data_IF_938442452167
#
_entry.id   IF_938442452167
#
_cell.length_a   1.000
_cell.length_b   1.000
_cell.length_c   1.000
_cell.angle_alpha   90.00
_cell.angle_beta   90.00
_cell.angle_gamma   90.00
#
_symmetry.space_group_name_H-M   'P 1'
#
loop_
_entity.id
_entity.type
_entity.pdbx_description
1 polymer ?
2 non-polymer ?
3 non-polymer ?
#
# COMPACT_ATOMS: atom_id res chain seq x y z
N UNK A 16 -11.39 11.32 -14.86
CA UNK A 16 -12.00 10.67 -13.71
C UNK A 16 -11.17 9.46 -13.24
N UNK A 17 -11.67 8.24 -13.45
CA UNK A 17 -10.89 7.02 -13.29
C UNK A 17 -10.34 6.90 -11.86
N UNK A 18 -11.28 6.65 -10.94
CA UNK A 18 -10.97 6.47 -9.51
C UNK A 18 -9.66 5.71 -9.31
N UNK A 19 -8.82 6.22 -8.41
CA UNK A 19 -7.55 5.60 -8.11
C UNK A 19 -7.44 5.30 -6.62
N UNK A 20 -6.71 4.22 -6.32
CA UNK A 20 -6.52 3.74 -4.96
C UNK A 20 -5.15 4.16 -4.45
N UNK A 21 -5.11 4.66 -3.23
CA UNK A 21 -3.88 5.09 -2.58
C UNK A 21 -3.23 3.87 -1.94
N UNK A 22 -1.90 3.80 -1.98
CA UNK A 22 -1.18 2.67 -1.41
C UNK A 22 -1.54 2.51 0.08
N UNK A 23 -1.49 1.29 0.60
CA UNK A 23 -1.95 1.05 1.98
C UNK A 23 -1.11 1.77 3.03
N UNK A 24 0.07 2.30 2.68
CA UNK A 24 0.86 3.02 3.66
C UNK A 24 0.27 4.37 4.02
N UNK A 25 -0.64 4.89 3.21
CA UNK A 25 -1.31 6.16 3.46
C UNK A 25 -2.80 5.87 3.62
N UNK A 26 -3.30 5.99 4.84
CA UNK A 26 -4.70 5.71 5.13
C UNK A 26 -5.24 6.79 6.06
N UNK A 27 -6.56 6.88 6.14
CA UNK A 27 -7.24 7.91 6.91
C UNK A 27 -7.72 7.35 8.23
N UNK A 28 -7.49 8.08 9.31
CA UNK A 28 -7.91 7.70 10.66
C UNK A 28 -9.01 8.64 11.11
N UNK A 29 -10.19 8.07 11.40
CA UNK A 29 -11.38 8.85 11.74
C UNK A 29 -11.87 8.40 13.12
N UNK A 30 -12.06 9.36 14.01
CA UNK A 30 -12.65 9.09 15.32
C UNK A 30 -14.07 9.64 15.39
N UNK A 45 -8.28 5.22 16.70
CA UNK A 45 -9.57 5.00 16.06
C UNK A 45 -9.51 3.97 14.96
N UNK A 46 -10.45 3.98 14.03
CA UNK A 46 -10.45 3.07 12.90
C UNK A 46 -9.81 3.72 11.69
N UNK A 47 -9.01 2.95 10.96
CA UNK A 47 -8.21 3.44 9.85
C UNK A 47 -8.79 2.87 8.56
N UNK A 48 -8.92 3.74 7.54
CA UNK A 48 -9.61 3.37 6.32
C UNK A 48 -8.74 3.59 5.09
N UNK A 49 -8.84 2.71 4.10
CA UNK A 49 -8.19 2.98 2.81
C UNK A 49 -8.75 4.25 2.18
N UNK A 50 -7.95 4.84 1.30
CA UNK A 50 -8.27 6.12 0.70
C UNK A 50 -8.43 5.94 -0.81
N UNK A 51 -9.57 6.40 -1.34
CA UNK A 51 -9.83 6.43 -2.77
C UNK A 51 -9.90 7.88 -3.21
N UNK A 52 -9.27 8.19 -4.34
CA UNK A 52 -9.18 9.55 -4.84
C UNK A 52 -9.96 9.69 -6.14
N UNK A 53 -10.88 10.66 -6.16
CA UNK A 53 -11.54 11.09 -7.40
C UNK A 53 -10.88 12.42 -7.78
N UNK A 54 -9.77 12.32 -8.50
CA UNK A 54 -8.90 13.47 -8.74
C UNK A 54 -9.46 14.34 -9.86
N UNK A 55 -9.71 15.60 -9.54
CA UNK A 55 -10.00 16.61 -10.54
C UNK A 55 -8.87 17.61 -10.65
N UNK A 56 -8.12 17.73 -9.55
CA UNK A 56 -6.93 18.57 -9.47
C UNK A 56 -5.80 17.77 -8.84
N UNK A 57 -4.55 18.04 -9.23
CA UNK A 57 -3.42 17.32 -8.64
C UNK A 57 -3.28 17.61 -7.16
N UNK A 58 -2.75 16.63 -6.43
CA UNK A 58 -2.60 16.71 -4.98
C UNK A 58 -1.15 16.52 -4.58
N UNK A 59 -0.74 17.22 -3.53
CA UNK A 59 0.59 17.09 -2.96
C UNK A 59 0.48 16.77 -1.48
N UNK A 60 1.55 16.17 -0.95
CA UNK A 60 1.60 15.75 0.45
C UNK A 60 3.00 15.96 0.98
N UNK A 61 3.14 16.81 2.00
CA UNK A 61 4.42 17.11 2.62
C UNK A 61 4.34 16.83 4.11
N UNK A 62 5.35 16.12 4.62
CA UNK A 62 5.49 15.88 6.05
C UNK A 62 6.28 17.02 6.67
N UNK A 63 5.73 17.61 7.74
CA UNK A 63 6.33 18.77 8.38
C UNK A 63 6.79 18.41 9.78
N UNK A 64 8.01 18.84 10.13
CA UNK A 64 8.58 18.62 11.45
C UNK A 64 9.39 19.84 11.85
N UNK A 65 9.35 20.16 13.15
CA UNK A 65 10.04 21.35 13.68
C UNK A 65 11.43 20.94 14.15
N UNK A 66 12.27 20.58 13.19
CA UNK A 66 13.62 20.10 13.48
C UNK A 66 14.72 20.95 12.85
N UNK A 67 14.38 22.05 12.19
CA UNK A 67 15.38 23.03 11.75
C UNK A 67 15.61 23.97 12.93
N UNK A 68 16.57 23.61 13.77
CA UNK A 68 16.73 24.23 15.09
C UNK A 68 17.93 25.18 15.07
N UNK A 69 17.69 26.36 15.43
CA UNK A 69 18.70 27.37 15.66
C UNK A 69 18.98 27.46 17.16
N UNK A 70 19.78 28.45 17.56
CA UNK A 70 20.14 28.57 18.96
C UNK A 70 18.98 29.03 19.84
N UNK A 71 17.95 29.66 19.26
CA UNK A 71 16.76 30.01 20.03
C UNK A 71 15.47 29.53 19.37
N UNK A 72 15.39 29.59 18.03
CA UNK A 72 14.17 29.27 17.30
C UNK A 72 14.23 27.86 16.73
N UNK A 73 13.11 27.45 16.15
CA UNK A 73 13.02 26.20 15.39
C UNK A 73 12.14 26.46 14.18
N UNK A 74 12.59 26.00 13.01
CA UNK A 74 11.80 26.10 11.79
C UNK A 74 11.19 24.75 11.46
N UNK A 75 10.24 24.69 10.45
CA UNK A 75 9.63 23.49 9.93
C UNK A 75 10.33 23.12 8.63
N UNK A 76 10.66 21.84 8.48
CA UNK A 76 11.16 21.28 7.24
C UNK A 76 10.05 20.48 6.59
N UNK A 77 9.82 20.70 5.30
CA UNK A 77 8.74 20.07 4.56
C UNK A 77 9.34 19.04 3.63
N UNK A 78 9.45 17.81 4.11
CA UNK A 78 9.91 16.70 3.28
C UNK A 78 8.70 16.09 2.59
N UNK A 79 8.57 16.21 1.26
CA UNK A 79 7.39 15.68 0.58
C UNK A 79 7.34 14.17 0.67
N UNK A 80 6.12 13.64 0.66
CA UNK A 80 5.87 12.20 0.74
C UNK A 80 5.42 11.73 -0.64
N UNK A 81 6.01 10.63 -1.11
CA UNK A 81 5.65 10.04 -2.39
C UNK A 81 4.49 9.07 -2.19
N UNK A 82 3.38 9.33 -2.86
CA UNK A 82 2.16 8.53 -2.72
C UNK A 82 1.97 7.75 -4.00
N UNK A 83 2.08 6.42 -3.92
CA UNK A 83 1.86 5.56 -5.07
C UNK A 83 0.36 5.41 -5.31
N UNK A 84 -0.11 5.89 -6.46
CA UNK A 84 -1.52 5.83 -6.82
C UNK A 84 -1.72 4.83 -7.95
N UNK A 85 -2.81 4.08 -7.89
CA UNK A 85 -3.13 3.06 -8.88
C UNK A 85 -4.55 3.30 -9.39
N UNK A 86 -4.66 3.56 -10.69
CA UNK A 86 -5.98 3.66 -11.31
C UNK A 86 -6.73 2.35 -11.12
N UNK A 87 -7.89 2.44 -10.47
CA UNK A 87 -8.70 1.25 -10.19
C UNK A 87 -9.03 0.52 -11.47
N UNK A 88 -8.53 -0.70 -11.61
CA UNK A 88 -8.76 -1.47 -12.83
C UNK A 88 -10.21 -1.88 -12.95
N UNK A 89 -10.71 -2.65 -11.98
CA UNK A 89 -12.11 -3.05 -11.94
C UNK A 89 -12.69 -2.68 -10.59
N UNK A 90 -14.01 -2.46 -10.57
CA UNK A 90 -14.67 -2.02 -9.34
C UNK A 90 -14.63 -3.09 -8.26
N UNK A 91 -14.51 -4.36 -8.64
CA UNK A 91 -14.47 -5.43 -7.65
C UNK A 91 -13.19 -5.45 -6.84
N UNK A 92 -12.24 -4.55 -7.12
CA UNK A 92 -11.07 -4.40 -6.26
C UNK A 92 -11.34 -3.52 -5.05
N UNK A 93 -12.44 -2.77 -5.05
CA UNK A 93 -12.72 -1.87 -3.95
C UNK A 93 -12.91 -2.65 -2.66
N UNK A 94 -12.37 -2.17 -1.53
CA UNK A 94 -12.62 -2.85 -0.26
C UNK A 94 -14.07 -2.72 0.18
N UNK A 95 -14.44 -3.36 1.28
CA UNK A 95 -15.81 -3.29 1.75
C UNK A 95 -16.15 -1.92 2.33
N UNK A 96 -15.19 -1.27 2.98
CA UNK A 96 -15.38 0.07 3.48
C UNK A 96 -14.12 0.89 3.26
N UNK A 97 -14.32 2.17 2.92
CA UNK A 97 -13.23 3.07 2.59
C UNK A 97 -13.80 4.49 2.56
N UNK A 98 -12.90 5.46 2.49
CA UNK A 98 -13.27 6.87 2.35
C UNK A 98 -12.95 7.32 0.94
N UNK A 99 -13.69 8.33 0.48
CA UNK A 99 -13.54 8.87 -0.87
C UNK A 99 -13.25 10.36 -0.75
N UNK A 100 -12.08 10.77 -1.21
CA UNK A 100 -11.69 12.18 -1.25
C UNK A 100 -11.92 12.67 -2.68
N UNK A 101 -12.88 13.57 -2.84
CA UNK A 101 -13.24 14.14 -4.13
C UNK A 101 -12.71 15.57 -4.23
N UNK A 102 -12.01 15.87 -5.31
CA UNK A 102 -11.43 17.18 -5.55
C UNK A 102 -12.05 17.74 -6.82
N UNK A 103 -12.79 18.84 -6.68
CA UNK A 103 -13.44 19.50 -7.81
C UNK A 103 -12.41 20.02 -8.81
N UNK B 16 -3.70 29.40 -1.39
CA UNK B 16 -4.69 30.32 -0.85
C UNK B 16 -4.54 30.53 0.66
N UNK B 17 -5.03 29.59 1.45
CA UNK B 17 -4.92 29.72 2.90
C UNK B 17 -4.86 28.34 3.53
N UNK B 18 -4.60 28.32 4.85
CA UNK B 18 -4.28 27.11 5.58
C UNK B 18 -5.37 26.83 6.61
N UNK B 19 -5.84 25.58 6.64
CA UNK B 19 -6.89 25.16 7.55
C UNK B 19 -6.44 23.91 8.28
N UNK B 20 -6.62 23.88 9.61
CA UNK B 20 -6.21 22.74 10.43
C UNK B 20 -7.43 21.88 10.72
N UNK B 21 -7.35 20.60 10.34
CA UNK B 21 -8.42 19.65 10.61
C UNK B 21 -8.28 19.14 12.03
N UNK B 22 -9.39 19.09 12.76
CA UNK B 22 -9.38 18.63 14.14
C UNK B 22 -8.94 17.17 14.21
N UNK B 23 -8.57 16.69 15.41
CA UNK B 23 -8.16 15.27 15.55
C UNK B 23 -9.27 14.28 15.19
N UNK B 24 -10.45 14.79 14.84
CA UNK B 24 -11.50 13.91 14.30
C UNK B 24 -11.02 13.20 13.04
N UNK B 25 -10.34 13.93 12.15
CA UNK B 25 -9.80 13.38 10.91
C UNK B 25 -8.29 13.63 10.91
N UNK B 26 -7.52 12.56 10.74
CA UNK B 26 -6.07 12.67 10.70
C UNK B 26 -5.53 11.63 9.72
N UNK B 27 -4.32 11.90 9.23
CA UNK B 27 -3.65 11.00 8.28
C UNK B 27 -2.80 10.01 9.03
N UNK B 28 -2.93 8.73 8.69
CA UNK B 28 -2.21 7.64 9.34
C UNK B 28 -1.20 7.07 8.37
N UNK B 29 0.09 7.29 8.66
CA UNK B 29 1.18 6.81 7.83
C UNK B 29 1.80 5.59 8.47
N UNK B 30 2.03 4.54 7.68
CA UNK B 30 2.67 3.32 8.14
C UNK B 30 3.97 3.15 7.36
N UNK B 31 5.11 3.30 8.05
CA UNK B 31 6.39 3.11 7.39
C UNK B 31 6.63 1.65 7.06
N UNK B 32 6.48 0.77 8.05
CA UNK B 32 6.54 -0.68 7.94
C UNK B 32 7.92 -1.19 7.52
N UNK B 33 8.86 -0.27 7.31
CA UNK B 33 10.24 -0.63 7.00
C UNK B 33 11.14 0.59 7.06
N UNK B 37 16.72 -0.48 7.06
CA UNK B 37 15.51 -0.96 6.42
C UNK B 37 15.02 -2.28 6.95
N UNK B 38 14.69 -2.32 8.23
CA UNK B 38 14.20 -3.52 8.89
C UNK B 38 12.68 -3.50 8.96
N UNK B 39 12.09 -4.69 8.94
CA UNK B 39 10.63 -4.81 9.02
C UNK B 39 10.17 -4.50 10.44
N UNK B 40 9.36 -3.45 10.59
CA UNK B 40 8.83 -3.12 11.90
C UNK B 40 7.61 -3.97 12.23
N UNK B 41 6.52 -3.77 11.47
CA UNK B 41 5.33 -4.63 11.51
C UNK B 41 4.67 -4.71 12.87
N UNK B 42 5.21 -3.98 13.85
CA UNK B 42 4.60 -3.86 15.17
C UNK B 42 4.40 -2.42 15.60
N UNK B 43 5.06 -1.46 14.96
CA UNK B 43 4.81 -0.05 15.23
C UNK B 43 3.42 0.34 14.76
N UNK B 44 2.93 -0.27 13.68
CA UNK B 44 1.64 0.07 13.13
C UNK B 44 1.62 1.46 12.56
N UNK B 45 0.45 2.07 12.51
CA UNK B 45 0.33 3.40 11.90
C UNK B 45 0.77 4.51 12.85
N UNK B 46 1.24 5.60 12.25
CA UNK B 46 1.56 6.83 12.95
C UNK B 46 0.63 7.92 12.43
N UNK B 47 -0.06 8.59 13.35
CA UNK B 47 -1.18 9.47 13.01
C UNK B 47 -0.73 10.92 13.14
N UNK B 48 -0.99 11.70 12.10
CA UNK B 48 -0.55 13.09 12.03
C UNK B 48 -1.74 14.00 11.77
N UNK B 49 -1.86 15.12 12.50
CA UNK B 49 -2.90 16.10 12.16
C UNK B 49 -2.71 16.63 10.75
N UNK B 50 -3.83 16.94 10.10
CA UNK B 50 -3.85 17.33 8.69
C UNK B 50 -4.01 18.85 8.60
N UNK B 51 -3.22 19.46 7.73
CA UNK B 51 -3.36 20.87 7.39
C UNK B 51 -3.57 20.97 5.88
N UNK B 52 -4.56 21.76 5.48
CA UNK B 52 -5.00 21.81 4.10
C UNK B 52 -4.57 23.13 3.44
N UNK B 53 -4.19 23.03 2.17
CA UNK B 53 -3.76 24.16 1.36
C UNK B 53 -4.67 24.24 0.14
N UNK B 54 -5.97 24.10 0.38
CA UNK B 54 -6.99 23.99 -0.67
C UNK B 54 -6.79 25.01 -1.77
N UNK B 55 -6.64 24.50 -3.00
CA UNK B 55 -6.72 25.33 -4.18
C UNK B 55 -8.12 25.25 -4.75
N UNK B 56 -8.70 24.06 -4.62
CA UNK B 56 -10.08 23.77 -4.96
C UNK B 56 -10.69 22.91 -3.86
N UNK B 57 -11.99 23.05 -3.61
CA UNK B 57 -12.59 22.41 -2.42
C UNK B 57 -12.46 20.89 -2.44
N UNK B 58 -12.68 20.31 -1.26
CA UNK B 58 -12.48 18.88 -1.03
C UNK B 58 -13.71 18.30 -0.35
N UNK B 59 -14.17 17.16 -0.85
CA UNK B 59 -15.24 16.39 -0.23
C UNK B 59 -14.68 15.09 0.33
N UNK B 60 -15.32 14.59 1.39
CA UNK B 60 -14.89 13.37 2.06
C UNK B 60 -16.11 12.57 2.44
N UNK B 61 -16.30 11.42 1.78
CA UNK B 61 -17.45 10.56 2.03
C UNK B 61 -16.97 9.18 2.48
N UNK B 62 -17.51 8.71 3.60
CA UNK B 62 -17.33 7.32 3.98
C UNK B 62 -18.16 6.44 3.06
N UNK B 63 -17.58 5.31 2.62
CA UNK B 63 -18.24 4.42 1.68
C UNK B 63 -18.31 3.02 2.28
N UNK B 64 -19.50 2.42 2.23
CA UNK B 64 -19.71 1.05 2.68
C UNK B 64 -20.51 0.29 1.64
N UNK B 65 -20.25 -1.01 1.54
CA UNK B 65 -20.81 -1.82 0.48
C UNK B 65 -22.24 -2.23 0.81
N UNK B 66 -23.16 -1.93 -0.11
CA UNK B 66 -24.54 -2.39 -0.04
C UNK B 66 -24.81 -3.36 -1.19
N UNK B 67 -25.64 -4.36 -0.91
CA UNK B 67 -25.84 -5.46 -1.84
C UNK B 67 -26.62 -5.01 -3.08
N UNK B 68 -26.14 -5.39 -4.25
CA UNK B 68 -26.90 -5.26 -5.49
C UNK B 68 -26.97 -6.55 -6.30
N UNK B 69 -25.89 -7.33 -6.33
CA UNK B 69 -25.83 -8.53 -7.15
C UNK B 69 -25.84 -9.80 -6.31
N UNK B 73 -20.61 -3.72 -6.68
CA UNK B 73 -21.39 -2.96 -7.65
C UNK B 73 -22.08 -1.73 -7.09
N UNK B 74 -22.26 -1.63 -5.78
CA UNK B 74 -22.94 -0.48 -5.18
C UNK B 74 -22.36 -0.21 -3.80
N UNK B 75 -22.26 1.07 -3.45
CA UNK B 75 -21.66 1.47 -2.19
C UNK B 75 -22.48 2.58 -1.54
N UNK B 76 -22.65 2.47 -0.23
CA UNK B 76 -23.42 3.44 0.55
C UNK B 76 -22.47 4.55 1.02
N UNK B 77 -22.60 5.73 0.43
CA UNK B 77 -21.71 6.85 0.73
C UNK B 77 -22.29 7.67 1.87
N UNK B 78 -21.58 7.69 3.00
CA UNK B 78 -21.97 8.50 4.14
C UNK B 78 -21.09 9.73 4.22
N UNK B 79 -21.63 10.93 4.05
CA UNK B 79 -20.78 12.14 4.11
C UNK B 79 -20.17 12.34 5.49
N UNK B 80 -19.05 13.05 5.50
CA UNK B 80 -18.32 13.38 6.72
C UNK B 80 -18.01 14.87 6.71
N UNK B 81 -18.38 15.57 7.77
CA UNK B 81 -18.18 17.01 7.88
C UNK B 81 -16.82 17.27 8.50
N UNK B 82 -15.86 17.73 7.70
CA UNK B 82 -14.53 18.07 8.19
C UNK B 82 -14.57 19.49 8.76
N UNK B 83 -14.27 19.61 10.06
CA UNK B 83 -14.42 20.87 10.76
C UNK B 83 -13.13 21.69 10.76
N UNK B 84 -12.55 21.89 9.58
CA UNK B 84 -11.24 22.54 9.48
C UNK B 84 -11.27 23.94 10.07
N UNK B 85 -10.21 24.29 10.80
CA UNK B 85 -10.09 25.58 11.47
C UNK B 85 -8.94 26.37 10.87
N UNK B 86 -9.19 27.63 10.52
CA UNK B 86 -8.18 28.50 9.93
C UNK B 86 -7.29 29.07 11.03
N UNK B 87 -5.97 28.88 10.88
CA UNK B 87 -5.00 29.48 11.80
C UNK B 87 -4.69 30.91 11.40
N UNK B 88 -4.29 31.59 12.35
CA UNK B 88 -3.92 32.99 12.11
C UNK B 88 -2.43 33.22 12.28
N UNK B 92 0.38 27.62 17.32
CA UNK B 92 -0.84 26.86 17.48
C UNK B 92 -0.82 25.59 16.65
N UNK B 93 0.15 25.47 15.73
CA UNK B 93 0.47 24.32 14.91
C UNK B 93 1.27 23.31 15.74
N UNK B 94 0.98 22.02 15.64
CA UNK B 94 1.75 21.03 16.38
C UNK B 94 3.13 20.82 15.77
N UNK B 95 3.96 20.00 16.55
CA UNK B 95 5.33 19.79 16.10
C UNK B 95 5.37 18.93 14.84
N UNK B 96 4.54 17.90 14.78
CA UNK B 96 4.45 17.02 13.62
C UNK B 96 3.07 17.15 12.99
N UNK B 97 3.03 17.32 11.67
CA UNK B 97 1.78 17.38 10.93
C UNK B 97 2.09 17.28 9.45
N UNK B 98 1.12 16.77 8.69
CA UNK B 98 1.23 16.69 7.25
C UNK B 98 0.49 17.88 6.64
N UNK B 99 0.83 18.20 5.39
CA UNK B 99 0.24 19.31 4.67
C UNK B 99 -0.29 18.76 3.34
N UNK B 100 -1.60 18.75 3.18
CA UNK B 100 -2.24 18.37 1.93
C UNK B 100 -2.32 19.60 1.03
N UNK B 101 -1.73 19.52 -0.15
CA UNK B 101 -1.66 20.64 -1.08
C UNK B 101 -2.40 20.26 -2.36
N UNK B 102 -3.44 21.02 -2.68
CA UNK B 102 -4.16 20.80 -3.92
C UNK B 102 -3.72 21.81 -4.97
N UNK C 17 -3.06 -15.63 -20.23
CA UNK C 17 -3.81 -14.42 -19.92
C UNK C 17 -3.24 -13.73 -18.69
N UNK C 18 -3.03 -12.42 -18.79
CA UNK C 18 -2.54 -11.66 -17.66
C UNK C 18 -3.59 -11.59 -16.56
N UNK C 19 -3.12 -11.59 -15.31
CA UNK C 19 -4.00 -11.51 -14.15
C UNK C 19 -3.51 -10.41 -13.23
N UNK C 20 -4.46 -9.67 -12.65
CA UNK C 20 -4.15 -8.58 -11.73
C UNK C 20 -4.46 -9.03 -10.31
N UNK C 21 -3.41 -9.09 -9.48
CA UNK C 21 -3.60 -9.35 -8.06
C UNK C 21 -4.35 -8.19 -7.44
N UNK C 22 -5.34 -8.49 -6.61
CA UNK C 22 -6.11 -7.44 -5.98
C UNK C 22 -5.26 -6.73 -4.92
N UNK C 23 -5.47 -5.41 -4.74
CA UNK C 23 -4.49 -4.58 -4.03
C UNK C 23 -4.21 -4.98 -2.58
N UNK C 24 -4.89 -6.01 -2.06
CA UNK C 24 -4.56 -6.52 -0.74
C UNK C 24 -3.15 -7.11 -0.70
N UNK C 25 -2.67 -7.61 -1.84
CA UNK C 25 -1.33 -8.16 -1.97
C UNK C 25 -0.57 -7.30 -2.97
N UNK C 26 0.57 -6.75 -2.54
CA UNK C 26 1.38 -5.91 -3.42
C UNK C 26 2.85 -6.13 -3.09
N UNK C 27 3.70 -5.90 -4.08
CA UNK C 27 5.14 -6.13 -3.96
C UNK C 27 5.82 -4.89 -3.42
N UNK C 28 6.57 -5.05 -2.33
CA UNK C 28 7.32 -3.97 -1.70
C UNK C 28 8.78 -4.09 -2.13
N UNK C 29 9.24 -3.16 -2.95
CA UNK C 29 10.58 -3.19 -3.52
C UNK C 29 11.45 -2.16 -2.80
N UNK C 30 12.62 -2.59 -2.34
CA UNK C 30 13.56 -1.70 -1.67
C UNK C 30 14.90 -1.68 -2.41
N UNK C 45 8.80 0.63 1.41
CA UNK C 45 8.76 2.01 0.91
C UNK C 45 8.05 2.12 -0.45
N UNK C 46 8.62 1.52 -1.48
CA UNK C 46 8.01 1.52 -2.81
C UNK C 46 7.16 0.28 -2.98
N UNK C 47 5.88 0.47 -3.28
CA UNK C 47 4.90 -0.61 -3.34
C UNK C 47 4.24 -0.57 -4.71
N UNK C 48 4.13 -1.73 -5.36
CA UNK C 48 3.61 -1.84 -6.70
C UNK C 48 2.55 -2.93 -6.78
N UNK C 49 1.51 -2.73 -7.61
CA UNK C 49 0.58 -3.81 -7.89
C UNK C 49 1.24 -4.91 -8.71
N UNK C 50 0.78 -6.14 -8.49
CA UNK C 50 1.41 -7.32 -9.07
C UNK C 50 0.56 -7.82 -10.23
N UNK C 51 1.22 -8.08 -11.36
CA UNK C 51 0.59 -8.70 -12.53
C UNK C 51 1.29 -10.03 -12.77
N UNK C 52 0.49 -11.10 -12.85
CA UNK C 52 1.02 -12.45 -12.97
C UNK C 52 0.89 -12.94 -14.41
N UNK C 53 2.03 -13.30 -15.02
CA UNK C 53 2.03 -14.04 -16.28
C UNK C 53 2.25 -15.50 -15.93
N UNK C 54 1.17 -16.13 -15.48
CA UNK C 54 1.25 -17.47 -14.90
C UNK C 54 1.30 -18.51 -16.00
N UNK C 55 2.33 -19.37 -15.94
CA UNK C 55 2.40 -20.53 -16.81
C UNK C 55 2.01 -21.79 -16.05
N UNK C 56 1.94 -21.67 -14.72
CA UNK C 56 1.56 -22.76 -13.83
C UNK C 56 0.89 -22.14 -12.61
N UNK C 57 -0.07 -22.84 -12.00
CA UNK C 57 -0.83 -22.23 -10.90
C UNK C 57 0.06 -21.89 -9.71
N UNK C 58 -0.25 -20.75 -9.08
CA UNK C 58 0.51 -20.24 -7.95
C UNK C 58 -0.34 -20.30 -6.69
N UNK C 59 0.29 -20.66 -5.58
CA UNK C 59 -0.37 -20.70 -4.27
C UNK C 59 0.50 -19.97 -3.25
N UNK C 60 -0.13 -19.17 -2.41
CA UNK C 60 0.56 -18.34 -1.43
C UNK C 60 0.12 -18.77 -0.02
N UNK C 61 1.11 -18.97 0.86
CA UNK C 61 0.86 -19.41 2.22
C UNK C 61 1.57 -18.50 3.21
N UNK C 62 0.95 -18.31 4.37
CA UNK C 62 1.51 -17.50 5.44
C UNK C 62 2.05 -18.41 6.54
N UNK C 63 3.26 -18.13 6.99
CA UNK C 63 3.93 -18.95 7.99
C UNK C 63 4.27 -18.11 9.21
N UNK C 64 3.90 -18.62 10.39
CA UNK C 64 4.24 -17.99 11.66
C UNK C 64 4.60 -19.07 12.68
N UNK C 65 5.51 -18.73 13.59
CA UNK C 65 5.96 -19.64 14.65
C UNK C 65 4.99 -19.53 15.83
N UNK C 66 3.83 -20.17 15.69
CA UNK C 66 2.81 -20.11 16.72
C UNK C 66 2.26 -21.48 17.13
N UNK C 67 2.89 -22.57 16.68
CA UNK C 67 2.57 -23.90 17.21
C UNK C 67 3.44 -24.11 18.44
N UNK C 68 2.99 -23.60 19.57
CA UNK C 68 3.81 -23.53 20.77
C UNK C 68 3.82 -24.88 21.50
N UNK C 69 5.01 -25.37 21.81
CA UNK C 69 5.21 -26.50 22.70
C UNK C 69 6.05 -26.06 23.90
N UNK C 70 6.13 -26.94 24.90
CA UNK C 70 6.80 -26.59 26.14
C UNK C 70 8.31 -26.40 25.96
N UNK C 71 8.89 -26.98 24.92
CA UNK C 71 10.32 -26.83 24.64
C UNK C 71 10.61 -26.08 23.36
N UNK C 72 9.89 -26.37 22.28
CA UNK C 72 10.10 -25.76 20.98
C UNK C 72 8.82 -25.07 20.53
N UNK C 73 8.87 -24.52 19.32
CA UNK C 73 7.69 -24.03 18.61
C UNK C 73 7.78 -24.49 17.16
N UNK C 74 6.62 -24.75 16.57
CA UNK C 74 6.54 -25.22 15.20
C UNK C 74 5.87 -24.17 14.32
N UNK C 75 6.18 -24.22 13.03
CA UNK C 75 5.61 -23.29 12.07
C UNK C 75 4.25 -23.80 11.59
N UNK C 76 3.26 -22.92 11.55
CA UNK C 76 1.97 -23.22 10.95
C UNK C 76 1.84 -22.43 9.66
N UNK C 77 1.40 -23.09 8.61
CA UNK C 77 1.30 -22.48 7.28
C UNK C 77 -0.18 -22.36 6.93
N UNK C 78 -0.72 -21.14 7.05
CA UNK C 78 -2.12 -20.92 6.71
C UNK C 78 -2.22 -20.25 5.35
N UNK C 79 -3.07 -20.74 4.47
CA UNK C 79 -3.14 -20.18 3.11
C UNK C 79 -3.64 -18.75 3.12
N UNK C 80 -3.32 -18.03 2.03
CA UNK C 80 -3.75 -16.67 1.82
C UNK C 80 -4.63 -16.66 0.58
N UNK C 81 -5.86 -16.15 0.72
CA UNK C 81 -6.81 -16.09 -0.38
C UNK C 81 -6.55 -14.79 -1.15
N UNK C 82 -5.96 -14.92 -2.34
CA UNK C 82 -5.68 -13.79 -3.21
C UNK C 82 -6.64 -13.87 -4.39
N UNK C 83 -7.39 -12.80 -4.61
CA UNK C 83 -8.44 -12.76 -5.64
C UNK C 83 -7.83 -12.16 -6.90
N UNK C 84 -7.31 -13.03 -7.77
CA UNK C 84 -6.76 -12.60 -9.04
C UNK C 84 -7.85 -12.54 -10.09
N UNK C 85 -7.98 -11.39 -10.74
CA UNK C 85 -8.94 -11.19 -11.82
C UNK C 85 -8.18 -11.15 -13.15
N UNK C 86 -8.60 -11.98 -14.09
CA UNK C 86 -7.98 -11.99 -15.42
C UNK C 86 -8.29 -10.68 -16.13
N UNK C 87 -7.24 -10.00 -16.56
CA UNK C 87 -7.37 -8.69 -17.19
C UNK C 87 -8.24 -8.79 -18.45
N UNK C 88 -9.37 -8.08 -18.44
CA UNK C 88 -10.25 -8.08 -19.60
C UNK C 88 -9.60 -7.35 -20.77
N UNK C 89 -9.13 -6.13 -20.53
CA UNK C 89 -8.55 -5.30 -21.58
C UNK C 89 -7.21 -4.74 -21.10
N UNK C 90 -6.27 -4.61 -22.03
CA UNK C 90 -4.96 -4.08 -21.69
C UNK C 90 -5.01 -2.67 -21.07
N UNK C 91 -6.15 -1.97 -21.22
CA UNK C 91 -6.21 -0.57 -20.80
C UNK C 91 -6.27 -0.38 -19.29
N UNK C 92 -6.53 -1.56 -18.61
CA UNK C 92 -6.62 -1.52 -17.16
C UNK C 92 -5.26 -1.60 -16.48
N UNK C 93 -4.21 -1.86 -17.24
CA UNK C 93 -2.88 -1.94 -16.65
C UNK C 93 -2.51 -0.57 -16.10
N UNK C 94 -2.02 -0.48 -14.87
CA UNK C 94 -1.66 0.82 -14.30
C UNK C 94 -0.47 1.45 -15.00
N UNK C 95 -0.11 2.68 -14.54
CA UNK C 95 1.01 3.38 -15.15
C UNK C 95 2.34 2.71 -14.84
N UNK C 96 2.41 2.00 -13.71
CA UNK C 96 3.60 1.24 -13.37
C UNK C 96 3.21 0.07 -12.47
N UNK C 97 3.85 -1.07 -12.68
CA UNK C 97 3.54 -2.28 -11.93
C UNK C 97 4.68 -3.28 -12.13
N UNK C 98 4.61 -4.39 -11.40
CA UNK C 98 5.58 -5.47 -11.52
C UNK C 98 4.92 -6.61 -12.27
N UNK C 99 5.72 -7.38 -12.99
CA UNK C 99 5.25 -8.53 -13.76
C UNK C 99 6.02 -9.76 -13.30
N UNK C 100 5.28 -10.76 -12.82
CA UNK C 100 5.86 -12.05 -12.44
C UNK C 100 5.50 -13.07 -13.52
N UNK C 101 6.51 -13.57 -14.21
CA UNK C 101 6.33 -14.51 -15.32
C UNK C 101 6.81 -15.89 -14.90
N UNK C 102 6.04 -16.91 -15.27
CA UNK C 102 6.38 -18.29 -14.94
C UNK C 102 6.51 -19.13 -16.21
N UNK D 16 11.97 -29.75 -6.16
CA UNK D 16 11.93 -28.33 -5.80
C UNK D 16 12.73 -28.01 -4.53
N UNK D 17 13.51 -26.94 -4.59
CA UNK D 17 14.27 -26.45 -3.46
C UNK D 17 13.65 -25.17 -2.93
N UNK D 18 14.11 -24.75 -1.76
CA UNK D 18 13.56 -23.58 -1.08
C UNK D 18 14.60 -22.48 -1.01
N UNK D 19 14.24 -21.30 -1.51
CA UNK D 19 15.10 -20.12 -1.52
C UNK D 19 14.42 -18.99 -0.78
N UNK D 20 15.21 -18.18 -0.07
CA UNK D 20 14.71 -17.03 0.66
C UNK D 20 15.15 -15.75 -0.05
N UNK D 21 14.19 -14.87 -0.31
CA UNK D 21 14.43 -13.60 -0.97
C UNK D 21 14.81 -12.57 0.08
N UNK D 22 15.87 -11.80 -0.21
CA UNK D 22 16.37 -10.82 0.73
C UNK D 22 15.42 -9.63 0.83
N UNK D 23 15.53 -8.83 1.91
CA UNK D 23 14.50 -7.79 2.18
C UNK D 23 14.36 -6.70 1.11
N UNK D 24 15.17 -6.74 0.06
CA UNK D 24 14.98 -5.76 -1.02
C UNK D 24 13.67 -5.98 -1.76
N UNK D 25 13.08 -7.17 -1.67
CA UNK D 25 11.79 -7.48 -2.29
C UNK D 25 11.02 -8.36 -1.32
N UNK D 26 9.89 -7.86 -0.83
CA UNK D 26 9.04 -8.58 0.09
C UNK D 26 7.59 -8.42 -0.34
N UNK D 27 6.69 -9.09 0.37
CA UNK D 27 5.27 -9.04 0.06
C UNK D 27 4.56 -8.14 1.05
N UNK D 28 3.80 -7.17 0.53
CA UNK D 28 3.04 -6.23 1.35
C UNK D 28 1.60 -6.70 1.42
N UNK D 29 1.21 -7.26 2.57
CA UNK D 29 -0.13 -7.78 2.80
C UNK D 29 -0.90 -6.80 3.68
N UNK D 30 -2.10 -6.44 3.24
CA UNK D 30 -3.02 -5.64 4.05
C UNK D 30 -4.40 -6.30 3.98
N UNK D 31 -4.72 -7.08 5.01
CA UNK D 31 -6.03 -7.73 5.04
C UNK D 31 -7.14 -6.77 5.39
N UNK D 32 -6.81 -5.56 5.87
CA UNK D 32 -7.73 -4.43 6.01
C UNK D 32 -9.13 -4.80 6.52
N UNK D 43 -4.96 -2.51 11.12
CA UNK D 43 -3.58 -2.51 11.58
C UNK D 43 -2.65 -2.04 10.47
N UNK D 44 -3.23 -1.74 9.31
CA UNK D 44 -2.48 -1.25 8.18
C UNK D 44 -1.79 -2.36 7.42
N UNK D 45 -0.83 -2.01 6.58
CA UNK D 45 -0.12 -3.02 5.80
C UNK D 45 1.01 -3.65 6.59
N UNK D 46 1.36 -4.87 6.20
CA UNK D 46 2.47 -5.60 6.81
C UNK D 46 3.32 -6.25 5.72
N UNK D 47 4.63 -6.12 5.87
CA UNK D 47 5.60 -6.70 4.95
C UNK D 47 6.03 -8.05 5.50
N UNK D 48 6.28 -9.00 4.59
CA UNK D 48 6.70 -10.34 4.98
C UNK D 48 7.79 -10.82 4.01
N UNK D 49 8.89 -11.37 4.52
CA UNK D 49 9.90 -11.94 3.63
C UNK D 49 9.32 -13.08 2.82
N UNK D 50 9.85 -13.27 1.61
CA UNK D 50 9.32 -14.23 0.65
C UNK D 50 10.23 -15.45 0.60
N UNK D 51 9.63 -16.63 0.64
CA UNK D 51 10.32 -17.91 0.45
C UNK D 51 9.66 -18.62 -0.71
N UNK D 52 10.48 -19.17 -1.61
CA UNK D 52 10.00 -19.72 -2.86
C UNK D 52 10.13 -21.24 -2.88
N UNK D 53 9.14 -21.90 -3.47
CA UNK D 53 9.11 -23.34 -3.69
C UNK D 53 9.09 -23.64 -5.18
N UNK D 54 9.94 -22.94 -5.93
CA UNK D 54 9.87 -22.94 -7.38
C UNK D 54 9.95 -24.35 -7.95
N UNK D 55 9.00 -24.67 -8.83
CA UNK D 55 9.09 -25.86 -9.63
C UNK D 55 9.51 -25.55 -11.05
N UNK D 56 9.39 -24.28 -11.43
CA UNK D 56 9.75 -23.77 -12.75
C UNK D 56 10.20 -22.32 -12.59
N UNK D 57 11.23 -21.88 -13.31
CA UNK D 57 11.83 -20.57 -13.04
C UNK D 57 10.82 -19.43 -13.06
N UNK D 58 11.10 -18.42 -12.25
CA UNK D 58 10.23 -17.26 -12.08
C UNK D 58 10.95 -16.01 -12.53
N UNK D 59 10.27 -15.17 -13.30
CA UNK D 59 10.80 -13.90 -13.77
C UNK D 59 10.08 -12.76 -13.07
N UNK D 60 10.82 -11.69 -12.80
CA UNK D 60 10.27 -10.50 -12.13
C UNK D 60 10.73 -9.27 -12.90
N UNK D 61 9.78 -8.57 -13.53
CA UNK D 61 10.08 -7.38 -14.31
C UNK D 61 9.28 -6.20 -13.78
N UNK D 62 9.94 -5.06 -13.60
CA UNK D 62 9.28 -3.81 -13.27
C UNK D 62 8.81 -3.16 -14.56
N UNK D 63 7.52 -2.88 -14.66
CA UNK D 63 6.90 -2.39 -15.88
C UNK D 63 6.51 -0.92 -15.73
N UNK D 64 6.87 -0.12 -16.72
CA UNK D 64 6.44 1.27 -16.82
C UNK D 64 5.94 1.53 -18.23
N UNK D 65 5.07 2.52 -18.36
CA UNK D 65 4.49 2.84 -19.66
C UNK D 65 5.44 3.67 -20.51
N UNK D 66 5.34 3.49 -21.82
CA UNK D 66 6.11 4.27 -22.78
C UNK D 66 5.31 4.35 -24.08
N UNK D 67 5.87 5.03 -25.07
CA UNK D 67 5.23 5.19 -26.39
C UNK D 67 3.80 5.68 -26.24
N UNK D 68 3.64 6.83 -25.58
CA UNK D 68 2.31 7.34 -25.28
C UNK D 68 1.65 7.89 -26.53
N UNK D 69 0.96 7.02 -27.27
CA UNK D 69 0.27 7.40 -28.49
C UNK D 69 -0.68 6.28 -28.94
N UNK D 73 -0.70 0.67 -23.80
CA UNK D 73 -0.58 -0.40 -24.79
C UNK D 73 0.87 -0.74 -25.07
N UNK D 74 1.76 0.18 -24.66
CA UNK D 74 3.20 -0.04 -24.72
C UNK D 74 3.77 0.11 -23.33
N UNK D 75 4.58 -0.86 -22.91
CA UNK D 75 5.14 -0.86 -21.57
C UNK D 75 6.61 -1.24 -21.63
N UNK D 76 7.42 -0.54 -20.85
CA UNK D 76 8.86 -0.78 -20.78
C UNK D 76 9.14 -1.71 -19.59
N UNK D 77 9.49 -2.95 -19.89
CA UNK D 77 9.83 -3.93 -18.87
C UNK D 77 11.33 -3.89 -18.60
N UNK D 78 11.71 -3.75 -17.33
CA UNK D 78 13.11 -3.77 -16.92
C UNK D 78 13.30 -4.86 -15.86
N UNK D 79 14.21 -5.80 -16.07
CA UNK D 79 14.30 -6.95 -15.15
C UNK D 79 14.78 -6.54 -13.77
N UNK D 80 14.29 -7.27 -12.77
CA UNK D 80 14.69 -7.10 -11.38
C UNK D 80 15.47 -8.33 -10.94
N UNK D 81 16.63 -8.12 -10.33
CA UNK D 81 17.49 -9.20 -9.88
C UNK D 81 17.14 -9.53 -8.43
N UNK D 82 16.55 -10.72 -8.22
CA UNK D 82 16.20 -11.21 -6.90
C UNK D 82 17.35 -12.11 -6.42
N UNK D 83 18.00 -11.71 -5.33
CA UNK D 83 19.18 -12.44 -4.86
C UNK D 83 18.77 -13.60 -3.97
N UNK D 84 17.87 -14.45 -4.46
CA UNK D 84 17.33 -15.54 -3.64
C UNK D 84 18.44 -16.43 -3.12
N UNK D 85 18.40 -16.70 -1.81
CA UNK D 85 19.45 -17.44 -1.11
C UNK D 85 18.94 -18.80 -0.70
N UNK D 86 19.66 -19.85 -1.05
CA UNK D 86 19.30 -21.19 -0.62
C UNK D 86 19.53 -21.33 0.87
N UNK D 87 18.58 -21.94 1.56
CA UNK D 87 18.71 -22.19 2.99
C UNK D 87 18.90 -23.68 3.27
N UNK D 88 19.82 -23.97 4.20
CA UNK D 88 20.01 -25.31 4.74
C UNK D 88 19.72 -25.35 6.23
N UNK D 89 20.13 -24.33 6.98
CA UNK D 89 19.87 -24.30 8.42
C UNK D 89 18.40 -23.92 8.65
N UNK D 90 18.01 -23.81 9.91
CA UNK D 90 16.59 -23.54 10.15
C UNK D 90 16.41 -22.45 11.21
N UNK D 91 17.47 -22.13 11.95
CA UNK D 91 17.44 -20.92 12.76
C UNK D 91 17.40 -19.66 11.89
N UNK D 92 17.76 -19.78 10.61
CA UNK D 92 17.70 -18.67 9.65
C UNK D 92 16.31 -18.46 9.06
N UNK D 93 15.30 -19.21 9.53
CA UNK D 93 13.93 -18.91 9.12
C UNK D 93 13.34 -17.84 10.04
N UNK D 94 12.86 -16.78 9.54
CA UNK D 94 12.17 -15.79 10.37
C UNK D 94 10.85 -16.35 10.89
N UNK D 95 10.41 -15.78 12.01
CA UNK D 95 9.16 -16.23 12.62
C UNK D 95 7.93 -15.78 11.86
N UNK D 96 8.09 -14.92 10.86
CA UNK D 96 6.98 -14.46 10.02
C UNK D 96 7.47 -14.35 8.59
N UNK D 97 6.86 -15.12 7.69
CA UNK D 97 7.21 -15.06 6.28
C UNK D 97 6.11 -15.72 5.47
N UNK D 98 6.03 -15.34 4.20
CA UNK D 98 5.09 -15.94 3.26
C UNK D 98 5.85 -16.94 2.40
N UNK D 99 5.11 -17.93 1.89
CA UNK D 99 5.68 -18.99 1.07
C UNK D 99 4.95 -18.99 -0.27
N UNK D 100 5.67 -18.64 -1.33
CA UNK D 100 5.12 -18.66 -2.69
C UNK D 100 5.54 -19.97 -3.35
N UNK D 101 4.57 -20.78 -3.74
CA UNK D 101 4.82 -22.06 -4.38
C UNK D 101 4.08 -22.12 -5.71
N UNK D 102 4.76 -22.59 -6.75
CA UNK D 102 4.17 -22.70 -8.07
C UNK D 102 4.23 -24.14 -8.58
#
# INVERSE_FOLDING_TARGET
>A
HHHHHHMDPKISEMHPALRLVDPQIQLAVTRMENAVGRDQNNVGPKVYPIILRLGSPLSLNMARKTLNSLEDKAFQLTPIAVQMTKLATTEELPDEFVVVTVK
>B
HHHHHHMDPKISEMHPALRLVDPQIQLAVTRMENAVGRDQNNVGPKVYPIILRLGSPLSLNMARKTLNSLEDKAFQLTPIAVQMTKLATTEELPDEFVVVTVK
>C
HHHHHHMDPKISEMHPALRLVDPQIQLAVTRMENAVGRDQNNVGPKVYPIILRLGSPLSLNMARKTLNSLEDKAFQLTPIAVQMTKLATTEELPDEFVVVTVK
>D
HHHHHHMDPKISEMHPALRLVDPQIQLAVTRMENAVGRDQNNVGPKVYPIILRLGSPLSLNMARKTLNSLEDKAFQLTPIAVQMTKLATTEELPDEFVVVTVK
#
